data_IF_560340375145
#
_entry.id   IF_560340375145
#
_cell.length_a   1.000
_cell.length_b   1.000
_cell.length_c   1.000
_cell.angle_alpha   90.00
_cell.angle_beta   90.00
_cell.angle_gamma   90.00
#
_symmetry.space_group_name_H-M   'P 1'
#
loop_
_entity.id
_entity.type
_entity.pdbx_description
1 polymer ?
#
# COMPACT_ATOMS: atom_id res chain seq x y z
N UNK A 1 -11.39 7.11 -33.63
CA UNK A 1 -9.72 6.69 -32.92
C UNK A 1 -10.08 5.57 -31.72
N UNK A 2 -10.25 4.59 -31.67
CA UNK A 2 -10.45 3.56 -30.59
C UNK A 2 -8.84 3.57 -29.56
N UNK A 3 -9.46 3.72 -28.29
CA UNK A 3 -8.92 3.12 -27.04
C UNK A 3 -7.91 1.95 -27.34
N UNK A 4 -7.93 1.38 -27.81
CA UNK A 4 -7.35 -0.05 -27.93
C UNK A 4 -5.67 0.16 -27.88
N UNK A 5 -4.64 0.23 -26.13
CA UNK A 5 -4.29 -0.86 -26.38
C UNK A 5 -3.36 -0.36 -25.04
N UNK A 6 -3.80 0.84 -23.90
CA UNK A 6 -3.30 1.14 -23.03
C UNK A 6 -2.90 0.37 -21.34
N UNK A 7 -3.39 -0.91 -21.69
CA UNK A 7 -3.04 -1.97 -20.51
C UNK A 7 -1.85 -2.88 -21.59
N UNK A 8 -0.67 -2.44 -21.19
CA UNK A 8 0.64 -3.81 -21.02
C UNK A 8 0.39 -4.52 -20.04
N UNK A 9 0.50 -5.60 -20.32
CA UNK A 9 0.09 -7.08 -19.29
C UNK A 9 1.59 -6.47 -18.15
N UNK A 10 1.34 -6.61 -17.17
CA UNK A 10 2.52 -6.14 -16.13
C UNK A 10 3.06 -8.02 -16.06
N UNK A 11 4.53 -8.14 -15.94
CA UNK A 11 5.49 -9.23 -15.56
C UNK A 11 4.99 -10.16 -14.60
N UNK A 12 4.92 -11.10 -14.92
CA UNK A 12 4.49 -12.19 -13.72
C UNK A 12 5.30 -12.48 -12.49
N UNK A 13 6.10 -11.57 -12.40
CA UNK A 13 6.97 -11.43 -11.36
C UNK A 13 6.21 -10.84 -10.35
N UNK A 14 5.31 -9.14 -11.43
CA UNK A 14 4.46 -8.21 -10.40
C UNK A 14 3.22 -9.28 -9.92
N UNK A 15 3.18 -10.44 -10.38
CA UNK A 15 1.36 -11.09 -10.13
C UNK A 15 2.23 -11.71 -8.66
N UNK A 16 3.27 -12.57 -8.95
CA UNK A 16 3.78 -13.15 -7.38
C UNK A 16 3.95 -12.36 -6.52
N UNK A 17 4.29 -11.49 -6.40
CA UNK A 17 4.96 -10.23 -5.16
C UNK A 17 3.81 -9.94 -4.91
N UNK A 18 2.63 -9.27 -5.91
CA UNK A 18 1.40 -8.89 -5.30
C UNK A 18 0.67 -10.36 -4.01
N UNK A 19 0.66 -11.75 -4.93
CA UNK A 19 0.15 -12.79 -4.24
C UNK A 19 1.19 -13.16 -2.78
N UNK A 20 2.17 -12.62 -2.68
CA UNK A 20 2.81 -13.10 -1.56
C UNK A 20 2.18 -11.94 -0.44
N UNK A 21 2.35 -10.20 -1.14
CA UNK A 21 1.44 -9.16 -0.21
C UNK A 21 0.26 -9.39 0.08
N UNK A 22 -0.59 -10.55 -0.71
CA UNK A 22 -1.74 -10.90 -0.55
C UNK A 22 -2.02 -11.73 0.62
N UNK A 23 -1.19 -12.53 0.40
CA UNK A 23 -0.76 -13.74 1.42
C UNK A 23 -0.38 -13.25 2.49
N UNK A 24 0.23 -12.77 3.01
CA UNK A 24 0.68 -11.73 4.11
C UNK A 24 -0.19 -11.56 4.99
N UNK A 25 -1.31 -11.56 5.14
CA UNK A 25 -3.00 -10.83 5.62
C UNK A 25 -3.28 -12.47 6.37
N UNK A 26 -2.51 -13.43 6.00
CA UNK A 26 -2.94 -14.39 6.83
C UNK A 26 -1.79 -14.79 8.18
N UNK A 27 -1.39 -14.00 8.05
CA UNK A 27 0.38 -14.62 9.17
C UNK A 27 -0.06 -13.92 10.20
N UNK A 28 0.30 -14.01 11.08
CA UNK A 28 0.08 -14.17 12.90
C UNK A 28 0.32 -12.59 12.97
N UNK A 29 -0.38 -11.58 13.72
CA UNK A 29 -0.04 -9.85 14.19
C UNK A 29 1.05 -9.64 14.75
N UNK A 30 0.50 -10.81 15.99
CA UNK A 30 1.85 -10.66 16.89
C UNK A 30 2.33 -12.21 17.91
N UNK A 31 3.78 -12.13 18.38
CA UNK A 31 4.24 -13.29 18.59
C UNK A 31 3.40 -13.54 19.70
N UNK A 32 2.75 -14.92 19.39
CA UNK A 32 2.51 -15.99 20.89
C UNK A 32 0.64 -15.63 20.95
N UNK A 33 0.22 -14.71 19.78
CA UNK A 33 -1.20 -15.06 19.93
C UNK A 33 -1.51 -15.36 18.56
N UNK A 34 -3.49 -16.21 18.57
CA UNK A 34 -3.47 -16.80 17.24
C UNK A 34 -5.01 -15.64 16.54
N UNK A 35 -4.07 -14.62 16.13
CA UNK A 35 -4.69 -13.69 15.48
C UNK A 35 -4.12 -13.63 14.27
N UNK A 36 -4.37 -13.21 13.20
CA UNK A 36 -4.63 -13.00 11.74
C UNK A 36 -5.05 -11.78 11.19
N UNK A 37 -4.34 -10.82 10.95
CA UNK A 37 -5.01 -9.61 10.44
C UNK A 37 -6.52 -10.24 9.58
N UNK A 38 -6.82 -11.28 8.76
CA UNK A 38 -7.79 -11.50 8.05
C UNK A 38 -8.73 -12.17 9.11
N UNK A 39 -8.52 -12.48 10.03
CA UNK A 39 -9.60 -13.24 11.46
C UNK A 39 -9.78 -12.02 11.95
N UNK A 40 -9.01 -10.76 12.49
CA UNK A 40 -9.13 -9.23 12.59
C UNK A 40 -10.20 -8.38 12.35
N UNK A 41 -10.40 -8.69 10.63
CA UNK A 41 -10.81 -7.69 9.68
C UNK A 41 -12.58 -8.79 9.49
N UNK A 42 -12.52 -10.14 9.51
CA UNK A 42 -13.76 -10.64 9.59
C UNK A 42 -14.47 -10.43 11.29
N UNK A 43 -13.45 -10.51 12.97
CA UNK A 43 -14.07 -9.64 13.33
C UNK A 43 -14.75 -8.64 13.82
N UNK A 44 -14.19 -7.91 13.05
CA UNK A 44 -14.53 -6.44 13.03
C UNK A 44 -15.68 -6.39 12.51
N UNK A 45 -16.30 -7.16 11.45
CA UNK A 45 -16.87 -7.19 10.21
C UNK A 45 -18.40 -7.37 10.90
N UNK A 46 -18.25 -8.56 11.91
CA UNK A 46 -19.09 -9.42 13.10
C UNK A 46 -19.78 -8.39 13.74
N UNK A 47 -18.81 -7.93 14.73
CA UNK A 47 -19.21 -6.95 15.71
C UNK A 47 -20.08 -5.89 15.10
N UNK A 48 -19.09 -5.00 14.49
CA UNK A 48 -19.84 -3.62 13.61
C UNK A 48 -19.48 -3.22 12.11
N UNK A 49 -21.13 -3.74 11.25
CA UNK A 49 -20.22 -3.19 10.18
C UNK A 49 -19.30 -1.96 9.61
N UNK A 50 -19.39 -0.64 10.27
CA UNK A 50 -19.12 0.85 9.88
C UNK A 50 -17.44 0.44 10.76
N UNK A 51 -17.27 -0.53 11.94
CA UNK A 51 -15.63 -0.69 12.36
C UNK A 51 -14.98 -1.71 11.40
N UNK A 52 -15.80 -2.73 10.59
CA UNK A 52 -15.51 -3.43 9.64
C UNK A 52 -14.98 -2.67 8.63
N UNK A 53 -15.71 -1.60 7.63
CA UNK A 53 -15.20 -1.19 6.68
C UNK A 53 -14.18 -0.28 7.17
N UNK A 54 -14.21 0.81 7.74
CA UNK A 54 -12.96 1.76 8.31
C UNK A 54 -11.90 0.76 8.39
N UNK A 55 -11.89 -0.44 9.23
CA UNK A 55 -11.15 -1.72 9.38
C UNK A 55 -10.01 -2.53 8.39
N UNK A 56 -10.50 -2.04 7.58
CA UNK A 56 -10.86 -2.77 5.88
C UNK A 56 -10.31 -1.73 5.01
N UNK A 57 -10.60 -0.53 5.15
CA UNK A 57 -9.95 0.65 4.76
C UNK A 57 -8.87 0.86 5.08
N UNK A 58 -8.70 0.84 6.55
CA UNK A 58 -7.25 1.71 6.79
C UNK A 58 -6.13 0.40 6.87
N UNK A 59 -6.49 -1.21 7.78
CA UNK A 59 -5.51 -1.97 7.36
C UNK A 59 -5.50 -3.00 6.01
N UNK A 60 -7.06 -3.30 5.96
CA UNK A 60 -6.85 -3.94 4.70
C UNK A 60 -7.09 -3.38 3.30
N UNK A 61 -6.21 -1.68 3.11
CA UNK A 61 -6.28 -0.74 2.53
C UNK A 61 -4.87 -1.56 1.08
N UNK A 62 -3.35 -2.23 1.70
CA UNK A 62 -2.60 -2.63 1.30
C UNK A 62 -2.78 -3.88 0.90
N UNK A 63 -3.60 -4.98 1.12
CA UNK A 63 -4.09 -6.51 0.65
C UNK A 63 -5.12 -6.33 -0.33
N UNK A 64 -6.03 -5.60 -0.35
CA UNK A 64 -6.90 -5.33 -1.28
C UNK A 64 -6.55 -4.11 -2.87
N UNK A 65 -5.15 -3.44 -2.08
CA UNK A 65 -3.94 -2.81 -3.83
C UNK A 65 -3.48 -3.96 -3.96
N UNK A 66 -3.28 -5.18 -3.14
CA UNK A 66 -2.41 -6.32 -3.89
C UNK A 66 -2.90 -6.94 -4.83
N UNK A 67 -4.43 -7.49 -4.42
CA UNK A 67 -5.56 -8.62 -5.15
C UNK A 67 -5.60 -7.53 -6.37
N UNK A 68 -5.84 -6.26 -6.35
CA UNK A 68 -6.37 -5.42 -7.62
C UNK A 68 -5.22 -5.56 -8.63
N UNK A 69 -3.57 -5.31 -7.60
CA UNK A 69 -2.63 -5.03 -8.98
C UNK A 69 -2.38 -7.06 -9.35
N UNK A 70 -2.41 -7.92 -8.41
CA UNK A 70 -2.60 -8.90 -9.47
C UNK A 70 -3.86 -9.17 -10.54
N UNK A 71 -4.61 -8.94 -10.08
CA UNK A 71 -5.54 -9.44 -11.08
C UNK A 71 -5.32 -8.49 -12.20
N UNK A 72 -5.05 -6.98 -12.27
CA UNK A 72 -4.94 -5.98 -13.40
C UNK A 72 -3.92 -6.22 -14.13
N UNK A 73 -3.15 -7.41 -13.63
CA UNK A 73 -1.85 -8.32 -14.20
C UNK A 73 -2.02 -9.11 -15.36
N UNK A 74 -3.32 -9.68 -14.91
CA UNK A 74 -3.87 -10.96 -15.59
C UNK A 74 -5.00 -10.18 -16.66
N UNK A 75 -5.78 -8.99 -16.36
CA UNK A 75 -6.53 -8.32 -17.16
C UNK A 75 -6.73 -6.95 -17.21
N UNK A 76 -5.52 -6.30 -18.41
CA UNK A 76 -5.11 -5.71 -18.69
C UNK A 76 -6.37 -4.51 -19.36
N UNK A 77 -7.02 -4.53 -19.96
CA UNK A 77 -8.13 -4.33 -20.47
C UNK A 77 -9.88 -3.91 -19.38
N UNK A 78 -9.53 -4.60 -18.43
CA UNK A 78 -10.77 -4.79 -17.20
C UNK A 78 -11.19 -3.36 -16.78
N UNK A 79 -11.87 -3.35 -15.45
CA UNK A 79 -11.94 -2.37 -14.58
C UNK A 79 -10.90 -2.91 -13.86
N UNK A 80 -9.91 -3.61 -13.62
CA UNK A 80 -9.05 -3.78 -12.58
C UNK A 80 -7.88 -3.28 -12.66
N UNK A 81 -7.12 -2.24 -13.77
CA UNK A 81 -6.30 -1.19 -13.76
C UNK A 81 -7.37 0.09 -13.39
N UNK A 82 -8.34 0.44 -13.29
CA UNK A 82 -8.93 1.54 -12.83
C UNK A 82 -8.91 1.33 -11.30
N UNK A 83 -9.50 -0.10 -10.65
CA UNK A 83 -9.12 -0.07 -9.27
C UNK A 83 -7.94 -0.06 -8.63
N UNK A 84 -6.95 -0.46 -8.97
CA UNK A 84 -5.32 -0.37 -9.01
C UNK A 84 -5.06 1.13 -8.59
N UNK A 85 -5.60 1.87 -9.78
CA UNK A 85 -5.70 3.50 -9.72
C UNK A 85 -5.99 4.22 -8.44
N UNK A 86 -7.66 3.77 -8.27
CA UNK A 86 -7.95 4.25 -7.33
C UNK A 86 -7.53 3.65 -5.83
N UNK A 87 -7.02 2.56 -5.72
CA UNK A 87 -6.50 2.20 -4.56
C UNK A 87 -4.95 2.44 -4.17
N UNK A 88 -4.26 2.90 -5.20
CA UNK A 88 -3.17 3.52 -5.40
C UNK A 88 -3.42 5.11 -4.70
N UNK A 89 -4.32 5.88 -5.23
CA UNK A 89 -5.00 7.57 -4.60
C UNK A 89 -5.07 7.57 -3.32
N UNK A 90 -5.90 5.80 -2.90
CA UNK A 90 -6.33 5.93 -1.36
C UNK A 90 -4.92 5.46 -0.52
N UNK A 91 -4.42 4.70 -0.63
CA UNK A 91 -3.31 4.25 0.08
C UNK A 91 -2.21 5.90 0.00
N UNK A 92 -2.44 6.83 -0.72
CA UNK A 92 -1.28 8.38 -0.71
C UNK A 92 -2.24 8.71 0.16
N UNK A 93 -3.70 8.86 -0.21
CA UNK A 93 -4.65 9.56 1.00
C UNK A 93 -4.19 9.12 2.60
N UNK A 94 -4.01 7.66 2.73
CA UNK A 94 -3.56 7.20 4.15
C UNK A 94 -2.53 7.35 4.59
N UNK A 95 -1.56 7.33 3.76
CA UNK A 95 -0.01 7.92 4.15
C UNK A 95 0.03 8.93 4.79
N UNK A 96 -0.86 10.18 4.04
CA UNK A 96 -0.59 11.33 3.70
C UNK A 96 -1.33 12.12 5.53
N UNK A 97 -2.14 11.52 5.83
CA UNK A 97 -2.89 11.00 7.18
C UNK A 97 -2.27 10.86 7.95
N UNK A 98 -1.50 9.93 7.70
CA UNK A 98 -0.80 8.76 9.26
C UNK A 98 0.53 9.95 9.20
N UNK A 99 1.36 10.54 8.31
CA UNK A 99 2.05 11.84 8.55
C UNK A 99 1.52 12.64 8.94
N UNK A 100 0.39 13.18 8.92
CA UNK A 100 0.11 14.76 9.66
C UNK A 100 -0.75 14.10 10.86
N UNK A 101 -1.36 12.99 11.74
CA UNK A 101 -1.14 12.27 12.82
C UNK A 101 0.21 12.50 13.52
N UNK A 102 1.08 11.99 12.80
CA UNK A 102 2.30 11.78 13.65
C UNK A 102 3.11 13.37 13.16
N UNK A 103 2.74 14.62 12.72
CA UNK A 103 3.30 15.54 12.99
C UNK A 103 2.42 16.12 14.26
N UNK A 104 1.29 16.04 14.04
CA UNK A 104 0.45 16.43 15.25
C UNK A 104 1.24 15.54 16.63
N UNK A 105 1.40 14.66 16.34
CA UNK A 105 1.82 13.90 17.92
C UNK A 105 3.11 14.94 18.16
N UNK A 106 4.11 15.32 17.51
CA UNK A 106 5.52 15.65 17.43
C UNK A 106 5.11 17.35 18.36
N UNK A 107 4.16 17.99 17.61
CA UNK A 107 3.75 19.46 18.17
C UNK A 107 3.36 19.01 19.96
N UNK A 108 3.02 17.94 20.51
CA UNK A 108 2.57 17.36 21.47
C UNK A 108 3.83 17.16 22.57
N UNK A 109 4.81 16.98 21.89
CA UNK A 109 6.36 16.91 22.72
C UNK A 109 6.71 14.71 22.08
N UNK A 110 6.55 14.45 21.33
CA UNK A 110 6.48 12.92 20.78
C UNK A 110 7.98 12.93 19.96
N UNK A 111 9.05 13.58 20.59
CA UNK A 111 10.49 13.41 20.09
C UNK A 111 11.25 12.43 18.87
N UNK A 112 11.20 12.06 17.92
CA UNK A 112 12.32 11.16 17.49
C UNK A 112 12.51 11.39 15.63
N UNK A 113 13.47 10.55 15.48
CA UNK A 113 13.83 10.53 13.85
C UNK A 113 13.08 9.55 12.85
N UNK A 114 12.44 9.01 13.44
CA UNK A 114 11.46 8.14 13.15
C UNK A 114 10.32 8.91 12.47
N UNK A 115 9.47 9.54 13.27
CA UNK A 115 8.38 10.73 12.60
C UNK A 115 8.43 11.31 11.44
N UNK A 116 10.11 12.14 11.85
CA UNK A 116 10.61 13.23 10.44
C UNK A 116 10.37 11.93 9.18
N UNK A 117 11.09 10.66 9.55
CA UNK A 117 11.15 10.32 7.89
C UNK A 117 10.18 9.94 7.33
N UNK A 118 8.84 9.64 7.93
CA UNK A 118 7.93 9.17 7.56
C UNK A 118 6.94 10.75 6.77
N UNK A 119 7.21 11.60 8.04
CA UNK A 119 6.76 12.98 7.25
C UNK A 119 7.35 13.58 5.89
N UNK A 120 8.86 13.39 5.64
CA UNK A 120 9.83 13.48 4.64
C UNK A 120 9.40 12.09 4.00
N UNK A 121 9.00 11.12 4.07
CA UNK A 121 8.92 10.32 2.67
C UNK A 121 7.49 10.60 2.35
N UNK A 122 6.17 10.79 2.92
CA UNK A 122 4.90 11.02 2.53
C UNK A 122 4.98 12.17 1.55
N UNK A 123 5.72 13.53 1.91
CA UNK A 123 5.62 14.67 1.34
C UNK A 123 6.40 14.18 -0.46
N UNK A 124 7.23 13.65 -0.06
CA UNK A 124 8.18 13.19 -1.44
C UNK A 124 7.39 12.08 -2.72
N UNK A 125 6.81 11.37 -2.03
CA UNK A 125 5.99 10.28 -2.11
C UNK A 125 4.68 10.97 -2.86
N UNK A 126 4.01 11.39 -2.52
CA UNK A 126 2.70 12.24 -2.62
C UNK A 126 3.08 13.41 -3.74
N UNK A 127 3.64 14.01 -3.63
CA UNK A 127 4.55 15.09 -4.63
C UNK A 127 5.10 14.63 -5.73
N UNK A 128 5.79 13.28 -5.69
CA UNK A 128 6.57 12.78 -7.23
C UNK A 128 4.82 11.79 -7.45
N UNK A 129 3.97 11.08 -6.92
CA UNK A 129 2.67 10.28 -7.82
C UNK A 129 1.75 11.81 -7.76
N UNK A 130 1.42 13.21 -7.32
CA UNK A 130 0.79 14.12 -7.72
C UNK A 130 1.17 14.56 -9.28
N UNK A 131 2.46 14.88 -9.21
CA UNK A 131 3.23 14.90 -10.47
C UNK A 131 3.16 14.08 -11.98
N UNK A 132 2.95 13.10 -11.40
CA UNK A 132 3.15 12.09 -12.66
C UNK A 132 1.90 11.03 -12.89
N UNK A 133 0.98 11.07 -12.13
CA UNK A 133 -0.13 10.18 -11.93
C UNK A 133 -1.41 11.36 -12.08
N UNK A 134 -1.56 12.67 -11.46
CA UNK A 134 -2.79 13.35 -10.78
C UNK A 134 -2.55 14.71 -11.53
N UNK A 135 -1.49 15.40 -11.78
CA UNK A 135 -1.51 16.34 -12.27
C UNK A 135 -1.71 16.43 -14.10
N UNK A 136 -2.96 17.55 -13.94
CA UNK A 136 -3.61 17.65 -15.34
C UNK A 136 -2.79 17.78 -16.58
N UNK A 137 -1.46 18.27 -16.25
CA UNK A 137 -0.33 17.89 -17.25
C UNK A 137 0.33 16.91 -17.78
N UNK A 138 0.07 15.68 -17.38
CA UNK A 138 0.75 14.69 -17.48
C UNK A 138 -0.09 13.62 -18.30
N UNK A 139 0.25 13.53 -19.57
CA UNK A 139 -0.19 12.81 -20.80
C UNK A 139 -0.60 11.40 -20.00
N UNK A 140 -1.59 10.66 -20.80
CA UNK A 140 -2.50 9.61 -20.65
C UNK A 140 -1.67 8.39 -20.72
N UNK A 141 -0.77 8.57 -21.35
CA UNK A 141 0.29 7.36 -21.22
C UNK A 141 1.04 7.15 -20.87
N UNK A 142 1.65 8.46 -20.23
CA UNK A 142 2.60 8.32 -18.76
C UNK A 142 1.74 7.76 -17.23
N UNK A 143 0.54 8.02 -17.37
CA UNK A 143 -0.36 7.42 -16.04
C UNK A 143 -0.51 5.85 -16.36
N UNK A 144 0.08 4.92 -16.52
CA UNK A 144 0.24 3.25 -16.96
C UNK A 144 -0.23 2.70 -15.62
N UNK A 145 -0.57 1.89 -15.43
CA UNK A 145 -0.83 0.86 -14.83
C UNK A 145 0.56 0.33 -13.56
N UNK A 146 1.69 0.14 -14.98
CA UNK A 146 2.91 -0.14 -14.05
C UNK A 146 3.26 1.05 -12.71
N UNK A 147 3.21 2.23 -13.06
CA UNK A 147 3.43 3.52 -12.33
C UNK A 147 2.60 3.36 -11.22
N UNK A 148 1.24 3.27 -11.24
CA UNK A 148 0.23 2.84 -10.19
C UNK A 148 1.18 1.87 -9.00
N UNK A 149 0.66 0.65 -9.38
CA UNK A 149 1.21 -0.69 -8.96
C UNK A 149 2.90 -0.30 -8.09
N UNK A 150 3.41 0.70 -8.70
CA UNK A 150 4.75 1.01 -8.26
C UNK A 150 4.60 2.10 -6.76
N UNK A 151 3.74 2.47 -7.09
CA UNK A 151 3.43 3.95 -5.87
C UNK A 151 2.77 3.49 -5.21
N UNK A 152 1.97 2.33 -5.22
CA UNK A 152 1.07 2.02 -4.27
C UNK A 152 1.84 1.21 -3.61
N UNK A 153 2.88 0.10 -4.11
CA UNK A 153 3.79 -0.59 -3.51
C UNK A 153 4.89 0.07 -2.72
N UNK A 154 5.25 1.41 -2.48
CA UNK A 154 5.95 2.01 -2.45
C UNK A 154 5.40 3.05 -1.25
N UNK A 155 4.14 3.43 -0.69
CA UNK A 155 2.92 4.03 -0.28
C UNK A 155 2.89 2.63 1.17
N UNK A 156 2.84 1.66 0.89
CA UNK A 156 2.71 -0.11 1.39
C UNK A 156 4.24 0.03 2.18
N UNK A 157 5.51 0.35 1.68
CA UNK A 157 6.36 -0.19 1.77
C UNK A 157 6.65 1.16 2.88
N UNK A 158 6.62 2.20 2.33
CA UNK A 158 7.31 3.24 3.41
C UNK A 158 6.04 3.41 4.85
N UNK A 159 5.07 3.04 4.28
CA UNK A 159 3.95 2.97 6.00
C UNK A 159 4.44 1.89 6.68
N UNK A 160 4.69 0.59 6.55
CA UNK A 160 4.95 -1.06 7.20
C UNK A 160 6.43 -0.45 7.44
N UNK A 161 7.65 0.24 6.85
CA UNK A 161 8.81 0.23 7.32
C UNK A 161 8.52 1.15 8.40
N UNK A 162 8.06 2.34 8.39
CA UNK A 162 7.94 3.48 9.34
C UNK A 162 7.56 2.24 10.82
N UNK A 163 6.08 1.71 10.45
CA UNK A 163 6.04 1.07 11.99
C UNK A 163 6.81 -0.30 12.03
N UNK A 164 7.67 -0.65 11.54
CA UNK A 164 9.01 -1.53 12.10
C UNK A 164 10.11 -0.99 12.89
N UNK A 165 10.21 0.63 12.12
CA UNK A 165 11.01 1.16 13.17
C UNK A 165 10.79 1.87 14.68
N UNK A 166 9.23 1.71 14.54
CA UNK A 166 8.86 2.34 15.72
C UNK A 166 8.61 0.49 17.37
N UNK A 167 8.47 -0.48 16.49
CA UNK A 167 8.43 -1.32 17.08
C UNK A 167 9.80 -1.99 17.94
N UNK A 168 10.74 -1.56 17.07
CA UNK A 168 12.37 -1.50 17.46
C UNK A 168 12.24 -1.17 18.96
N UNK A 169 12.16 -1.85 19.93
CA UNK A 169 12.11 -1.66 21.47
C UNK A 169 10.98 -2.53 22.47
N UNK A 170 9.91 -2.98 21.60
CA UNK A 170 8.71 -3.64 22.47
C UNK A 170 8.68 -4.77 22.57
N UNK A 171 7.58 -5.56 22.92
CA UNK A 171 7.09 -6.87 22.27
C UNK A 171 6.79 -7.31 21.12
N UNK A 172 8.14 -7.93 20.35
CA UNK A 172 8.61 -7.21 18.98
C UNK A 172 6.99 -7.77 17.71
N UNK A 173 6.62 -6.88 16.86
CA UNK A 173 5.90 -7.17 15.50
C UNK A 173 5.41 -8.67 15.58
N UNK A 174 4.73 -9.01 15.17
CA UNK A 174 3.92 -10.24 14.59
C UNK A 174 4.50 -10.45 13.27
N UNK A 175 5.03 -11.81 12.92
CA UNK A 175 5.23 -12.01 11.54
C UNK A 175 4.94 -11.38 10.35
N UNK A 176 3.35 -10.75 10.24
CA UNK A 176 2.56 -9.91 9.68
C UNK A 176 3.19 -8.98 8.84
N UNK A 177 4.10 -7.64 9.91
CA UNK A 177 4.30 -6.62 9.61
C UNK A 177 5.78 -6.65 8.70
N UNK A 178 6.71 -7.60 9.41
CA UNK A 178 7.75 -7.73 8.90
C UNK A 178 7.67 -8.90 7.41
N UNK A 179 6.97 -9.66 7.38
CA UNK A 179 6.42 -9.90 6.00
C UNK A 179 6.28 -9.01 4.98
N UNK A 180 4.82 -8.13 5.60
CA UNK A 180 4.20 -7.49 4.53
C UNK A 180 5.25 -6.06 4.21
N UNK A 181 5.96 -5.95 5.32
CA UNK A 181 7.03 -4.68 4.74
C UNK A 181 8.41 -5.44 3.52
N UNK A 182 8.36 -6.73 3.35
CA UNK A 182 9.31 -7.55 2.83
C UNK A 182 9.01 -7.73 1.64
N UNK A 183 7.75 -8.14 1.21
CA UNK A 183 6.65 -8.24 0.18
C UNK A 183 6.11 -6.88 -0.87
N UNK A 184 5.90 -5.86 0.11
CA UNK A 184 5.60 -4.64 -0.31
C UNK A 184 6.66 -3.78 -0.81
N UNK A 185 8.14 -4.20 0.01
CA UNK A 185 9.39 -3.60 -0.79
C UNK A 185 10.11 -4.83 -2.25
N UNK A 186 9.16 -6.40 -2.15
CA UNK A 186 9.60 -6.85 -3.24
C UNK A 186 8.92 -6.22 -4.63
N UNK A 187 7.36 -5.98 -4.25
CA UNK A 187 6.47 -5.49 -5.21
C UNK A 187 7.01 -4.12 -5.99
N UNK A 188 7.92 -3.56 -5.33
CA UNK A 188 8.43 -2.27 -5.79
C UNK A 188 9.49 -2.48 -6.58
N UNK A 189 10.39 -3.57 -6.19
CA UNK A 189 11.64 -4.21 -6.93
C UNK A 189 11.35 -5.00 -8.66
N UNK A 190 10.03 -5.39 -8.58
CA UNK A 190 9.52 -6.25 -9.53
C UNK A 190 8.79 -5.25 -10.53
N UNK A 191 8.46 -4.31 -10.23
CA UNK A 191 7.45 -3.45 -10.95
C UNK A 191 8.85 -2.47 -11.76
N UNK A 192 8.62 -2.99 -13.11
CA UNK A 192 9.70 -2.24 -14.37
C UNK A 192 9.78 -0.85 -14.21
N UNK A 193 10.72 -0.36 -13.91
CA UNK A 193 10.95 1.49 -13.99
C UNK A 193 11.24 1.39 -15.52
N UNK A 194 9.65 2.19 -15.83
CA UNK A 194 9.73 2.92 -17.06
C UNK A 194 10.10 2.06 -18.52
N UNK A 195 9.25 2.36 -19.42
CA UNK A 195 9.92 2.14 -21.27
C UNK A 195 9.12 3.58 -20.92
#
# INVERSE_FOLDING_TARGET
>A
MSAHSMGLALPWRVTLAAAVLLACAWLPISVGQDGTLAGLLLAAWREDWLQGLLATLVLGGPHLFAATAMVASRAPDGAAPAWVRALTAWLMVELVLLALIVLHGLQEGQGGRAPLALIGFAAVLASAWWRRMASPHTPMHRRDVGASVRFGAMACFGAFAWFELQVRGGQGPGLWLHATTAASFLLVAVVPRDR
#
